data_IF_082717285960
#
_entry.id   IF_082717285960
#
_cell.length_a   1.000
_cell.length_b   1.000
_cell.length_c   1.000
_cell.angle_alpha   90.00
_cell.angle_beta   90.00
_cell.angle_gamma   90.00
#
_symmetry.space_group_name_H-M   'P 1'
#
loop_
_entity.id
_entity.type
_entity.pdbx_description
1 polymer ?
#
# COMPACT_ATOMS: atom_id res chain seq x y z
N UNK A 1 -60.96 3.44 -37.00
CA UNK A 1 -61.38 3.42 -35.58
C UNK A 1 -61.04 2.45 -34.49
N UNK A 2 -60.48 2.97 -33.63
CA UNK A 2 -59.89 2.00 -32.80
C UNK A 2 -58.65 2.92 -32.26
N UNK A 3 -59.66 3.49 -30.91
CA UNK A 3 -59.17 4.80 -29.96
C UNK A 3 -57.75 3.64 -28.97
N UNK A 4 -56.48 4.19 -28.72
CA UNK A 4 -55.60 3.98 -28.31
C UNK A 4 -55.38 5.22 -26.61
N UNK A 5 -55.75 5.05 -25.51
CA UNK A 5 -55.65 5.57 -24.31
C UNK A 5 -54.59 5.14 -23.79
N UNK A 6 -53.45 6.00 -23.85
CA UNK A 6 -52.18 6.11 -22.81
C UNK A 6 -52.56 7.02 -21.73
N UNK A 7 -52.81 5.64 -20.79
CA UNK A 7 -52.37 6.38 -19.27
C UNK A 7 -51.10 6.72 -18.96
N UNK A 8 -50.54 7.75 -18.81
CA UNK A 8 -48.99 7.79 -18.15
C UNK A 8 -49.46 8.38 -16.83
N UNK A 9 -48.62 7.74 -16.00
CA UNK A 9 -48.38 8.43 -14.92
C UNK A 9 -47.71 9.65 -14.74
N UNK A 10 -48.51 10.58 -13.72
CA UNK A 10 -48.14 11.87 -13.62
C UNK A 10 -46.94 11.74 -12.42
N UNK A 11 -46.03 12.70 -13.09
CA UNK A 11 -44.66 12.75 -12.15
C UNK A 11 -44.80 13.24 -10.66
N UNK A 12 -45.84 13.60 -10.11
CA UNK A 12 -46.48 13.42 -8.71
C UNK A 12 -46.70 12.43 -7.75
N UNK A 13 -46.75 11.00 -8.44
CA UNK A 13 -46.46 9.77 -8.36
C UNK A 13 -45.18 9.32 -7.52
N UNK A 14 -44.45 9.26 -8.40
CA UNK A 14 -43.09 8.81 -8.19
C UNK A 14 -42.70 9.38 -7.14
N UNK A 15 -42.61 10.59 -6.50
CA UNK A 15 -42.26 11.70 -5.04
C UNK A 15 -42.82 10.81 -3.91
N UNK A 16 -43.75 9.95 -3.77
CA UNK A 16 -44.00 9.25 -2.76
C UNK A 16 -43.85 7.98 -2.30
N UNK A 17 -42.94 7.07 -3.32
CA UNK A 17 -42.79 6.16 -2.79
C UNK A 17 -41.18 5.98 -2.90
N UNK A 18 -40.37 7.58 -3.01
CA UNK A 18 -38.71 8.07 -2.12
C UNK A 18 -38.57 8.11 -0.62
N UNK A 19 -39.90 8.01 -0.07
CA UNK A 19 -39.19 8.91 1.04
C UNK A 19 -39.71 7.95 2.62
N UNK A 20 -40.09 6.17 2.51
CA UNK A 20 -40.22 5.15 3.24
C UNK A 20 -38.75 4.27 3.33
N UNK A 21 -38.06 4.19 2.38
CA UNK A 21 -36.99 3.54 1.94
C UNK A 21 -35.37 4.08 2.53
N UNK A 22 -35.47 5.01 3.11
CA UNK A 22 -34.02 6.11 3.58
C UNK A 22 -33.86 5.90 4.87
N UNK A 23 -34.21 4.87 5.77
CA UNK A 23 -33.29 4.98 6.91
C UNK A 23 -33.28 4.09 7.75
N UNK A 24 -32.88 3.17 7.22
CA UNK A 24 -32.14 1.19 7.94
C UNK A 24 -30.77 0.90 7.29
N UNK A 25 -29.73 1.68 6.16
CA UNK A 25 -28.81 0.57 5.90
C UNK A 25 -27.48 0.87 6.38
N UNK A 26 -27.12 2.26 7.07
CA UNK A 26 -26.20 2.59 7.14
C UNK A 26 -26.02 1.75 8.61
N UNK A 27 -26.04 1.37 9.39
CA UNK A 27 -25.63 0.48 10.75
C UNK A 27 -25.10 -0.77 10.66
N UNK A 28 -25.17 -1.64 9.50
CA UNK A 28 -25.04 -3.18 9.79
C UNK A 28 -23.56 -3.66 8.78
N UNK A 29 -22.95 -2.91 8.04
CA UNK A 29 -21.88 -3.08 7.21
C UNK A 29 -20.55 -3.25 7.78
N UNK A 30 -20.43 -2.32 8.93
CA UNK A 30 -19.55 -1.98 9.67
C UNK A 30 -18.92 -2.81 10.61
N UNK A 31 -19.58 -3.87 11.17
CA UNK A 31 -19.63 -5.02 12.50
C UNK A 31 -19.71 -6.39 11.51
N UNK A 32 -20.15 -6.20 10.19
CA UNK A 32 -19.65 -7.70 9.27
C UNK A 32 -18.68 -7.84 8.95
N UNK A 33 -17.63 -6.56 8.89
CA UNK A 33 -15.86 -6.94 8.29
C UNK A 33 -15.36 -7.34 9.47
N UNK A 34 -15.62 -7.30 10.95
CA UNK A 34 -14.93 -7.50 11.86
C UNK A 34 -15.08 -9.11 12.03
N UNK A 35 -16.22 -9.38 12.21
CA UNK A 35 -17.27 -10.51 12.45
C UNK A 35 -16.89 -11.65 11.36
N UNK A 36 -16.52 -11.32 10.59
CA UNK A 36 -16.41 -12.45 9.66
C UNK A 36 -14.89 -12.50 9.36
N UNK A 37 -13.80 -11.70 9.61
CA UNK A 37 -12.67 -11.90 10.16
C UNK A 37 -12.49 -12.97 10.96
N UNK A 38 -13.05 -12.80 12.25
CA UNK A 38 -12.74 -13.28 13.27
C UNK A 38 -13.26 -14.77 13.42
N UNK A 39 -14.30 -15.30 12.28
CA UNK A 39 -14.62 -16.40 12.03
C UNK A 39 -14.04 -17.28 10.99
N UNK A 40 -13.40 -16.38 10.36
CA UNK A 40 -12.33 -17.53 9.50
C UNK A 40 -11.30 -17.55 9.48
N UNK A 41 -10.92 -16.99 11.46
CA UNK A 41 -9.85 -18.22 11.60
C UNK A 41 -9.62 -18.99 12.68
N UNK A 42 -10.83 -19.46 12.81
CA UNK A 42 -11.46 -20.08 14.35
C UNK A 42 -11.04 -21.43 13.53
N UNK A 43 -9.82 -22.09 14.19
CA UNK A 43 -9.14 -23.13 13.59
C UNK A 43 -8.07 -23.51 13.03
N UNK A 44 -7.67 -22.12 12.67
CA UNK A 44 -6.70 -21.97 11.96
C UNK A 44 -5.11 -22.65 13.16
N UNK A 45 -4.35 -23.58 12.40
CA UNK A 45 -3.22 -23.86 13.17
C UNK A 45 -2.14 -24.05 12.34
N UNK A 46 -0.64 -23.92 13.02
CA UNK A 46 0.76 -24.32 12.70
C UNK A 46 1.51 -25.03 13.87
N UNK A 47 0.92 -25.61 14.42
CA UNK A 47 1.01 -26.63 15.34
C UNK A 47 2.00 -27.62 15.15
N UNK A 48 3.62 -27.49 15.22
CA UNK A 48 4.65 -28.70 14.40
C UNK A 48 5.18 -27.95 13.16
N UNK A 49 4.61 -26.89 12.74
CA UNK A 49 5.10 -26.34 11.17
C UNK A 49 6.24 -25.52 11.29
N UNK A 50 7.07 -25.76 10.89
CA UNK A 50 8.05 -24.58 10.34
C UNK A 50 8.05 -23.73 9.11
N UNK A 51 8.16 -22.36 9.57
CA UNK A 51 7.98 -21.42 8.63
C UNK A 51 8.88 -20.31 8.18
N UNK A 52 9.10 -19.99 7.07
CA UNK A 52 10.38 -19.75 6.40
C UNK A 52 9.51 -18.02 6.57
N UNK A 53 10.16 -17.22 7.09
CA UNK A 53 9.83 -15.43 6.66
C UNK A 53 11.18 -14.97 6.11
N UNK A 54 11.26 -14.34 4.73
CA UNK A 54 12.63 -13.33 4.29
C UNK A 54 11.77 -12.39 4.32
N UNK A 55 12.59 -11.12 4.66
CA UNK A 55 12.65 -9.91 4.01
C UNK A 55 13.57 -9.54 3.29
N UNK A 56 13.17 -8.68 2.37
CA UNK A 56 14.47 -8.04 1.42
C UNK A 56 15.33 -7.06 2.14
N UNK A 57 14.47 -6.16 3.27
CA UNK A 57 14.87 -5.63 4.20
C UNK A 57 13.93 -5.41 5.28
N UNK A 58 14.42 -4.76 6.84
CA UNK A 58 13.01 -3.95 7.90
C UNK A 58 13.52 -2.97 8.39
N UNK A 59 14.12 -1.89 7.40
CA UNK A 59 15.04 -0.71 7.89
C UNK A 59 13.38 0.02 7.70
N UNK A 60 13.05 0.22 7.26
CA UNK A 60 11.69 0.85 6.75
C UNK A 60 10.41 0.73 7.64
N UNK A 61 9.32 1.38 7.59
CA UNK A 61 7.58 1.06 8.45
C UNK A 61 7.82 -0.16 8.08
N UNK A 62 6.77 -0.17 6.79
CA UNK A 62 6.40 -1.30 6.28
C UNK A 62 6.57 -2.71 6.53
N UNK A 63 8.04 -2.84 5.97
CA UNK A 63 8.96 -3.59 6.03
C UNK A 63 8.34 -4.42 7.43
N UNK A 64 9.38 -3.85 8.15
CA UNK A 64 9.32 -3.86 9.56
C UNK A 64 8.15 -4.53 10.58
N UNK A 65 6.63 -3.75 10.19
CA UNK A 65 5.63 -4.21 10.48
C UNK A 65 5.10 -5.20 10.09
N UNK A 66 5.03 -5.74 8.50
CA UNK A 66 4.68 -6.75 8.31
C UNK A 66 5.70 -8.05 8.63
N UNK A 67 6.60 -7.69 8.52
CA UNK A 67 7.83 -8.98 9.34
C UNK A 67 7.84 -9.65 10.42
N UNK A 68 7.66 -8.09 11.33
CA UNK A 68 7.23 -8.14 13.02
C UNK A 68 5.68 -9.50 13.30
N UNK A 69 4.97 -8.89 12.34
CA UNK A 69 3.37 -9.96 12.41
C UNK A 69 3.48 -10.67 12.11
N UNK A 70 4.52 -11.49 10.77
CA UNK A 70 4.05 -12.63 10.71
C UNK A 70 4.93 -13.51 11.78
N UNK A 71 6.36 -13.12 12.12
CA UNK A 71 6.83 -13.69 13.36
C UNK A 71 5.66 -14.23 14.49
N UNK A 72 5.24 -13.27 15.18
CA UNK A 72 3.92 -13.40 15.95
C UNK A 72 3.25 -14.20 15.45
N UNK A 73 2.48 -13.64 14.63
CA UNK A 73 1.62 -14.48 13.77
C UNK A 73 1.83 -16.26 13.88
N UNK A 74 2.84 -16.42 13.04
CA UNK A 74 3.36 -17.95 13.29
C UNK A 74 3.30 -18.56 14.71
N UNK A 75 3.70 -17.86 15.54
CA UNK A 75 3.85 -18.27 16.85
C UNK A 75 2.42 -18.11 17.70
N UNK A 76 1.48 -17.48 17.12
CA UNK A 76 0.32 -17.29 18.16
C UNK A 76 -0.76 -18.56 17.17
N UNK A 77 -0.39 -19.20 16.29
CA UNK A 77 -0.81 -20.47 15.58
C UNK A 77 -0.22 -21.61 16.06
N UNK A 78 0.69 -21.55 16.87
CA UNK A 78 1.56 -23.05 17.14
C UNK A 78 2.90 -23.52 16.60
N UNK A 79 3.18 -22.37 15.66
CA UNK A 79 4.23 -22.98 14.59
C UNK A 79 5.77 -21.89 14.87
N UNK A 80 6.36 -22.26 14.53
CA UNK A 80 7.90 -22.28 14.68
C UNK A 80 8.39 -21.36 13.44
N UNK A 81 8.62 -19.99 13.73
CA UNK A 81 9.24 -19.41 12.56
C UNK A 81 10.85 -19.61 12.35
N UNK A 82 11.05 -19.65 11.00
CA UNK A 82 12.59 -19.52 10.55
C UNK A 82 12.55 -18.09 10.18
N UNK A 83 13.02 -17.26 10.58
CA UNK A 83 13.13 -15.75 9.90
C UNK A 83 14.54 -14.93 9.88
N UNK A 84 14.71 -14.63 8.03
CA UNK A 84 15.71 -13.76 8.16
C UNK A 84 15.44 -12.28 7.66
N UNK A 85 16.47 -11.47 7.41
CA UNK A 85 16.49 -10.02 6.76
C UNK A 85 17.47 -10.34 6.46
N UNK A 86 17.69 -9.53 5.13
CA UNK A 86 18.54 -9.25 4.04
C UNK A 86 19.14 -8.44 4.45
N UNK A 87 18.25 -6.95 5.26
CA UNK A 87 19.29 -5.28 5.34
C UNK A 87 19.08 -5.01 3.66
N UNK A 88 18.60 -5.26 2.93
CA UNK A 88 18.46 -4.66 1.43
C UNK A 88 19.80 -4.98 0.55
N UNK A 89 20.44 -6.29 1.07
CA UNK A 89 21.42 -6.97 0.41
C UNK A 89 20.97 -8.08 -0.54
N UNK A 90 21.21 -8.01 -1.70
CA UNK A 90 20.57 -8.70 -3.22
C UNK A 90 21.86 -9.81 -2.34
N UNK A 91 22.70 -10.11 -2.38
CA UNK A 91 23.57 -11.10 -2.38
C UNK A 91 23.11 -11.84 -1.02
N UNK A 92 23.43 -11.53 0.11
CA UNK A 92 22.66 -12.03 1.12
C UNK A 92 21.43 -12.66 1.34
N UNK A 93 20.53 -11.67 0.76
CA UNK A 93 19.12 -12.03 0.16
C UNK A 93 18.97 -13.80 -0.34
N UNK A 94 19.89 -14.15 -1.40
CA UNK A 94 20.03 -14.87 -2.56
C UNK A 94 20.35 -16.20 -1.38
N UNK A 95 21.84 -15.85 -0.80
CA UNK A 95 21.91 -16.75 0.01
C UNK A 95 21.12 -17.48 1.44
N UNK A 96 20.54 -16.30 1.71
CA UNK A 96 19.73 -16.54 2.77
C UNK A 96 18.23 -17.35 1.97
N UNK A 97 17.79 -16.82 1.18
CA UNK A 97 17.13 -17.72 0.26
C UNK A 97 17.42 -19.30 0.31
N UNK A 98 18.67 -19.49 -0.42
CA UNK A 98 19.00 -20.77 -0.55
C UNK A 98 19.29 -21.67 0.81
N UNK A 99 19.61 -20.91 1.99
CA UNK A 99 19.85 -21.70 2.96
C UNK A 99 17.93 -22.12 3.86
N UNK A 100 16.87 -21.31 3.03
CA UNK A 100 15.69 -21.84 3.47
C UNK A 100 15.42 -22.74 2.77
N UNK A 101 15.60 -22.84 1.61
CA UNK A 101 15.10 -24.07 0.45
C UNK A 101 15.59 -25.33 1.03
N UNK A 102 17.46 -25.11 1.44
CA UNK A 102 17.58 -26.35 2.07
C UNK A 102 17.40 -26.98 3.55
N UNK A 103 16.81 -26.25 4.13
CA UNK A 103 16.29 -26.51 5.46
C UNK A 103 14.91 -26.70 5.44
N UNK A 104 14.08 -27.04 4.18
CA UNK A 104 12.57 -27.68 3.97
C UNK A 104 11.96 -27.00 5.15
N UNK A 105 11.44 -25.93 5.06
CA UNK A 105 10.74 -25.45 5.97
C UNK A 105 9.26 -26.09 5.00
N UNK A 106 7.63 -26.16 6.00
CA UNK A 106 6.48 -26.36 5.38
C UNK A 106 5.92 -25.11 4.44
N UNK A 107 6.55 -24.02 4.93
CA UNK A 107 6.27 -23.15 3.61
C UNK A 107 7.18 -22.15 4.08
N UNK A 108 7.48 -21.41 2.58
CA UNK A 108 8.07 -19.74 2.55
C UNK A 108 7.48 -18.24 2.04
N UNK A 109 7.42 -17.61 3.37
CA UNK A 109 6.53 -16.14 3.10
C UNK A 109 7.69 -15.22 2.64
N UNK A 110 7.81 -14.64 1.30
CA UNK A 110 9.03 -13.35 1.09
C UNK A 110 8.11 -12.40 0.61
N UNK A 111 9.12 -11.46 1.63
CA UNK A 111 8.29 -9.79 1.73
C UNK A 111 9.38 -9.52 0.93
N UNK A 112 8.48 -8.40 -0.60
CA UNK A 112 8.88 -7.78 -0.95
C UNK A 112 10.38 -8.38 -2.35
N UNK A 113 11.44 -7.71 -2.54
CA UNK A 113 12.43 -7.63 -3.55
C UNK A 113 12.06 -7.35 -4.90
N UNK A 114 12.93 -7.63 -5.39
CA UNK A 114 13.05 -7.62 -6.93
C UNK A 114 13.34 -8.97 -7.55
N UNK A 115 11.96 -8.88 -8.50
CA UNK A 115 11.92 -10.58 -9.06
C UNK A 115 12.62 -10.79 -9.80
N UNK A 116 13.70 -9.96 -10.29
CA UNK A 116 14.69 -11.04 -10.80
C UNK A 116 15.65 -11.98 -10.08
N UNK A 117 16.34 -10.85 -9.02
CA UNK A 117 16.31 -11.32 -7.37
C UNK A 117 16.02 -13.08 -7.13
N UNK A 118 14.67 -12.59 -6.92
CA UNK A 118 14.07 -13.07 -6.06
C UNK A 118 13.44 -15.00 -6.97
N UNK A 119 12.81 -14.25 -7.76
CA UNK A 119 11.81 -15.49 -8.24
C UNK A 119 12.70 -16.65 -8.80
N UNK A 120 14.00 -16.51 -9.55
CA UNK A 120 15.16 -17.87 -9.28
C UNK A 120 15.04 -18.94 -7.99
N UNK A 121 15.01 -18.99 -7.00
CA UNK A 121 14.92 -19.03 -5.76
C UNK A 121 13.24 -19.36 -5.39
N UNK A 122 12.59 -18.76 -5.42
CA UNK A 122 11.23 -18.32 -5.03
C UNK A 122 10.58 -20.09 -5.84
N UNK A 123 10.97 -20.18 -7.19
CA UNK A 123 11.20 -21.41 -8.45
C UNK A 123 11.66 -22.46 -7.77
N UNK A 124 13.30 -22.65 -6.89
CA UNK A 124 13.55 -23.50 -6.86
C UNK A 124 12.94 -24.00 -5.44
N UNK A 125 12.55 -22.98 -4.45
CA UNK A 125 11.66 -23.81 -3.15
C UNK A 125 10.23 -24.60 -3.91
N UNK A 126 9.63 -24.55 -4.95
CA UNK A 126 8.44 -24.83 -5.60
C UNK A 126 9.02 -26.09 -6.23
N UNK A 127 9.95 -26.48 -6.83
CA UNK A 127 10.31 -27.09 -7.32
C UNK A 127 10.53 -28.20 -6.09
N UNK A 128 11.24 -27.61 -4.77
CA UNK A 128 11.39 -28.86 -3.93
C UNK A 128 10.59 -29.15 -2.81
N UNK A 129 9.38 -28.60 -3.76
CA UNK A 129 7.85 -29.34 -3.23
C UNK A 129 7.79 -28.14 -2.09
N UNK A 130 8.19 -27.05 -1.68
CA UNK A 130 7.56 -26.05 -0.48
C UNK A 130 6.46 -25.21 -1.01
N UNK A 131 5.61 -24.69 -0.64
CA UNK A 131 4.86 -23.70 -0.40
C UNK A 131 5.28 -22.50 -0.32
N UNK A 132 5.58 -21.44 -1.54
CA UNK A 132 5.51 -20.39 -1.65
C UNK A 132 4.04 -18.97 -1.44
N UNK A 133 4.75 -18.44 -0.66
CA UNK A 133 3.58 -17.08 -0.53
C UNK A 133 4.37 -15.71 -1.11
N UNK A 134 3.76 -15.08 -0.87
CA UNK A 134 4.71 -13.42 -1.11
C UNK A 134 3.76 -12.31 -0.04
N UNK A 135 4.57 -11.03 -0.41
CA UNK A 135 3.90 -10.15 0.31
C UNK A 135 4.13 -8.73 -0.51
N UNK A 136 3.56 -8.02 -0.80
CA UNK A 136 3.70 -7.05 -1.97
C UNK A 136 4.55 -7.27 -3.09
N UNK A 137 4.78 -8.34 -3.88
CA UNK A 137 5.58 -8.89 -4.73
C UNK A 137 4.99 -10.17 -5.44
N UNK A 138 4.53 -9.24 -6.76
CA UNK A 138 3.33 -10.28 -7.64
C UNK A 138 4.47 -11.70 -8.53
N UNK A 139 4.98 -12.47 -7.56
CA UNK A 139 5.64 -13.43 -8.34
C UNK A 139 4.63 -14.94 -9.17
N UNK A 140 5.61 -14.99 -10.26
CA UNK A 140 4.45 -16.58 -10.95
C UNK A 140 4.56 -17.32 -10.05
N UNK A 141 5.46 -18.22 -9.45
CA UNK A 141 5.93 -19.23 -8.09
C UNK A 141 5.18 -18.94 -6.96
N UNK A 142 4.78 -17.67 -6.83
CA UNK A 142 3.83 -17.66 -5.15
C UNK A 142 2.76 -18.20 -5.66
N UNK A 143 2.16 -19.02 -4.65
CA UNK A 143 0.74 -19.66 -4.16
C UNK A 143 -0.32 -18.27 -4.33
N UNK A 144 -0.11 -17.67 -3.60
CA UNK A 144 -0.65 -16.83 -3.06
C UNK A 144 -0.15 -14.92 -2.78
N UNK A 145 -0.26 -14.20 -3.37
CA UNK A 145 0.18 -12.84 -2.91
C UNK A 145 -0.61 -11.86 -1.74
N UNK A 146 -0.19 -11.73 -0.75
CA UNK A 146 -0.92 -10.83 0.62
C UNK A 146 -0.27 -9.31 0.18
N UNK A 147 -1.30 -8.35 -0.42
CA UNK A 147 -0.85 -6.79 -0.58
C UNK A 147 -2.61 -6.01 -0.42
N UNK A 148 -1.75 -4.62 -0.41
CA UNK A 148 -3.14 -3.28 -0.49
C UNK A 148 -3.52 -3.53 -1.93
N UNK A 149 -4.77 -2.85 -2.32
CA UNK A 149 -5.03 -2.83 -3.86
C UNK A 149 -4.39 -1.23 -3.72
N UNK A 150 -3.56 -1.90 -4.78
CA UNK A 150 -2.76 -0.53 -5.15
C UNK A 150 -3.07 0.06 -6.16
N UNK A 151 -4.15 -0.67 -7.18
CA UNK A 151 -4.83 0.19 -8.25
C UNK A 151 -5.48 1.22 -7.86
N UNK A 152 -6.40 1.12 -6.81
CA UNK A 152 -7.16 1.89 -5.65
C UNK A 152 -6.50 2.56 -5.13
N UNK A 153 -5.47 2.51 -4.67
CA UNK A 153 -4.59 3.44 -3.59
C UNK A 153 -3.64 4.08 -4.60
N UNK A 154 -2.99 4.11 -5.71
CA UNK A 154 -2.72 5.30 -6.44
C UNK A 154 -3.39 5.52 -7.24
N UNK A 155 -4.52 5.66 -7.68
CA UNK A 155 -6.21 6.04 -8.31
C UNK A 155 -6.19 7.08 -7.18
N UNK A 156 -6.57 6.81 -6.26
CA UNK A 156 -6.85 7.92 -5.35
C UNK A 156 -6.34 8.90 -4.78
N UNK A 157 -5.10 8.61 -4.57
CA UNK A 157 -3.86 9.57 -4.26
C UNK A 157 -3.51 10.23 -5.50
N UNK A 158 -3.69 9.91 -6.57
CA UNK A 158 -3.68 10.87 -7.01
C UNK A 158 -5.00 11.59 -7.81
N UNK A 159 -6.10 11.23 -7.63
CA UNK A 159 -7.34 12.04 -7.85
C UNK A 159 -7.40 13.19 -6.49
N UNK A 160 -6.83 12.81 -5.21
CA UNK A 160 -6.36 13.74 -4.44
C UNK A 160 -5.71 14.48 -4.46
N UNK A 161 -4.34 14.45 -4.96
CA UNK A 161 -3.86 15.26 -5.47
C UNK A 161 -4.24 16.41 -6.47
N UNK A 162 -4.49 15.80 -7.35
CA UNK A 162 -5.19 16.24 -8.96
C UNK A 162 -6.39 17.66 -8.19
N UNK A 163 -6.87 17.17 -7.59
CA UNK A 163 -8.42 18.17 -6.79
C UNK A 163 -7.56 19.12 -5.98
N UNK A 164 -6.72 18.61 -5.02
CA UNK A 164 -5.88 19.94 -4.46
C UNK A 164 -5.10 20.81 -4.84
N UNK A 165 -4.96 20.73 -6.45
CA UNK A 165 -4.05 21.77 -6.96
C UNK A 165 -4.85 22.09 -7.59
N UNK A 166 -6.15 21.79 -8.01
CA UNK A 166 -7.12 22.73 -8.58
C UNK A 166 -7.01 22.24 -10.27
N UNK A 167 -6.58 20.86 -10.33
CA UNK A 167 -6.81 20.11 -11.86
C UNK A 167 -5.65 20.85 -12.44
N UNK A 168 -4.48 21.78 -12.60
CA UNK A 168 -3.74 22.71 -12.87
C UNK A 168 -2.06 22.71 -12.40
N UNK A 169 -1.14 23.10 -13.26
CA UNK A 169 0.20 23.19 -12.27
C UNK A 169 1.24 21.99 -12.49
N UNK A 170 2.46 22.38 -12.16
CA UNK A 170 3.68 21.56 -12.79
C UNK A 170 3.56 20.32 -11.41
N UNK A 171 3.62 19.03 -11.50
CA UNK A 171 4.56 18.35 -10.00
C UNK A 171 5.67 17.67 -10.56
N UNK A 172 6.31 17.25 -9.01
CA UNK A 172 7.56 16.63 -9.08
C UNK A 172 6.90 15.01 -8.66
N UNK A 173 7.60 13.84 -8.98
CA UNK A 173 7.46 12.69 -8.91
C UNK A 173 9.01 12.30 -8.29
N UNK A 174 8.66 11.41 -7.65
CA UNK A 174 9.97 10.01 -7.32
C UNK A 174 9.56 8.70 -7.62
N UNK A 175 9.97 8.61 -8.87
CA UNK A 175 9.68 7.33 -9.42
C UNK A 175 11.33 5.68 -9.61
N UNK A 176 12.01 5.92 -8.17
CA UNK A 176 13.23 5.27 -7.82
C UNK A 176 12.73 3.75 -7.98
N UNK A 177 11.95 3.23 -8.05
CA UNK A 177 11.50 1.87 -7.38
C UNK A 177 10.18 1.77 -8.40
N UNK A 178 10.32 1.99 -9.70
CA UNK A 178 9.40 1.24 -10.81
C UNK A 178 9.12 -0.24 -10.85
N UNK A 179 10.83 -0.90 -10.65
CA UNK A 179 11.09 -2.10 -10.82
C UNK A 179 10.15 -2.67 -9.59
N UNK A 180 9.70 -2.47 -8.30
CA UNK A 180 9.23 -3.02 -7.49
C UNK A 180 7.50 -2.89 -7.85
N UNK A 181 6.79 -4.19 -8.07
CA UNK A 181 5.50 -4.06 -8.49
C UNK A 181 4.09 -3.49 -7.50
N UNK A 182 4.23 -2.55 -6.56
CA UNK A 182 3.38 -2.04 -6.07
C UNK A 182 4.04 -0.51 -6.84
N UNK A 183 4.84 -0.15 -6.32
CA UNK A 183 4.99 1.63 -6.77
C UNK A 183 4.66 1.58 -8.12
N UNK A 184 5.17 0.74 -9.23
CA UNK A 184 4.83 1.03 -10.50
C UNK A 184 3.26 1.11 -10.59
N UNK A 185 2.44 -0.09 -10.07
CA UNK A 185 1.23 0.05 -10.29
C UNK A 185 0.94 1.61 -9.66
N UNK A 186 1.12 1.68 -8.56
CA UNK A 186 1.04 3.20 -7.92
C UNK A 186 1.04 4.48 -9.19
N UNK A 187 2.02 4.39 -9.72
CA UNK A 187 2.88 5.02 -10.19
C UNK A 187 1.95 5.41 -12.00
N UNK A 188 1.60 4.22 -12.36
CA UNK A 188 0.57 3.98 -13.49
C UNK A 188 -0.47 4.46 -13.72
N UNK A 189 -0.89 4.53 -12.18
CA UNK A 189 -2.15 4.98 -11.73
C UNK A 189 -2.27 6.54 -11.77
N UNK A 190 -1.30 7.28 -11.01
CA UNK A 190 -0.69 8.69 -10.88
C UNK A 190 -0.81 8.99 -12.62
N UNK A 191 -0.49 8.44 -13.86
CA UNK A 191 -0.25 8.86 -15.03
C UNK A 191 -1.21 8.73 -15.60
N UNK A 192 -2.09 7.46 -15.71
CA UNK A 192 -3.51 7.42 -15.48
C UNK A 192 -4.56 8.35 -15.61
N UNK A 193 -4.66 9.00 -14.27
CA UNK A 193 -5.26 10.28 -13.85
C UNK A 193 -5.09 11.11 -14.79
N UNK A 194 -3.66 12.02 -14.20
CA UNK A 194 -3.37 13.07 -15.48
C UNK A 194 -3.72 13.04 -16.53
N UNK A 195 -3.31 11.97 -17.24
CA UNK A 195 -3.62 12.12 -18.69
C UNK A 195 -4.95 12.77 -19.13
N UNK A 196 -5.96 12.83 -18.23
CA UNK A 196 -7.46 13.51 -18.39
C UNK A 196 -7.10 14.63 -17.76
N UNK A 197 -5.86 15.20 -17.25
CA UNK A 197 -5.92 16.95 -16.40
C UNK A 197 -5.08 17.18 -17.46
N UNK A 198 -4.56 17.89 -18.72
CA UNK A 198 -3.81 18.26 -19.36
C UNK A 198 -2.99 19.46 -19.34
N UNK A 199 -3.64 20.25 -18.02
CA UNK A 199 -2.93 21.39 -17.51
C UNK A 199 -2.06 20.40 -16.28
N UNK A 200 -2.21 19.60 -15.93
CA UNK A 200 -1.23 19.31 -14.86
C UNK A 200 -0.17 18.56 -15.78
N UNK A 201 1.63 18.76 -15.18
CA UNK A 201 2.52 18.29 -16.08
C UNK A 201 3.51 17.84 -14.98
N UNK A 202 4.12 16.65 -15.35
CA UNK A 202 5.58 16.18 -14.68
C UNK A 202 6.55 16.80 -15.16
N UNK A 203 6.97 17.04 -14.32
CA UNK A 203 8.67 17.44 -14.31
C UNK A 203 9.56 16.98 -14.53
N UNK A 204 10.03 16.84 -15.52
CA UNK A 204 11.35 16.03 -16.46
C UNK A 204 12.67 16.59 -15.89
N UNK A 205 13.78 15.62 -15.67
CA UNK A 205 13.35 14.47 -15.36
C UNK A 205 12.47 14.54 -14.28
N UNK A 206 12.08 12.84 -14.08
CA UNK A 206 11.47 12.34 -12.95
C UNK A 206 12.17 12.09 -11.47
N UNK A 207 12.65 12.19 -10.25
CA UNK A 207 13.28 12.39 -9.41
C UNK A 207 13.46 10.39 -8.98
N UNK A 208 14.97 9.93 -8.79
CA UNK A 208 15.11 9.07 -8.15
C UNK A 208 15.15 8.57 -6.67
N UNK A 209 14.31 7.93 -6.22
CA UNK A 209 14.77 7.69 -4.67
C UNK A 209 15.47 6.51 -4.39
N UNK A 210 16.58 6.81 -3.77
CA UNK A 210 17.51 5.83 -3.36
C UNK A 210 17.65 5.16 -1.94
N UNK A 211 18.09 3.97 -2.11
CA UNK A 211 18.46 3.43 -0.55
C UNK A 211 19.98 2.74 -0.14
N UNK A 212 20.45 3.30 1.16
CA UNK A 212 19.82 3.83 1.92
C UNK A 212 19.98 5.47 1.91
N UNK A 213 19.18 6.15 3.15
CA UNK A 213 19.17 7.21 3.30
C UNK A 213 17.99 8.28 2.73
N UNK A 214 17.10 7.64 2.05
CA UNK A 214 16.23 8.13 1.18
C UNK A 214 15.79 9.14 1.63
N UNK A 215 15.59 9.61 3.20
CA UNK A 215 14.80 10.77 3.49
C UNK A 215 16.04 11.49 3.15
N UNK A 216 17.42 11.89 3.67
CA UNK A 216 17.92 12.53 3.48
C UNK A 216 18.63 12.88 2.18
N UNK A 217 18.22 11.71 1.09
CA UNK A 217 18.33 12.19 -0.22
C UNK A 217 17.52 12.56 -0.59
N UNK A 218 16.24 12.22 -0.92
CA UNK A 218 14.98 13.55 -1.38
C UNK A 218 14.64 14.88 -0.66
N UNK A 219 14.94 14.66 0.28
CA UNK A 219 15.62 16.31 1.05
C UNK A 219 16.43 17.28 0.25
N UNK A 220 17.38 16.89 -0.09
CA UNK A 220 18.80 17.26 -1.01
C UNK A 220 18.48 17.68 -2.57
N UNK A 221 17.15 16.44 -3.12
CA UNK A 221 17.03 16.45 -4.41
C UNK A 221 15.56 17.94 -4.68
N UNK A 222 14.87 17.59 -3.46
CA UNK A 222 13.83 18.58 -3.51
C UNK A 222 14.57 20.36 -3.74
N UNK A 223 15.59 20.52 -2.65
CA UNK A 223 16.34 21.49 -2.45
C UNK A 223 16.63 21.90 -3.06
N UNK A 224 17.50 20.93 -4.40
CA UNK A 224 17.61 21.03 -5.61
C UNK A 224 17.00 21.74 -6.99
N UNK A 225 15.47 21.11 -6.17
CA UNK A 225 14.22 21.25 -7.60
C UNK A 225 13.60 22.57 -7.34
N UNK A 226 14.22 23.26 -5.91
CA UNK A 226 13.39 24.37 -5.48
C UNK A 226 14.20 25.58 -6.01
N UNK A 227 15.25 25.56 -5.80
CA UNK A 227 16.46 26.70 -6.70
C UNK A 227 16.20 26.42 -8.06
N UNK A 228 16.01 25.36 -8.48
CA UNK A 228 15.83 25.83 -10.05
C UNK A 228 14.17 26.00 -10.56
N UNK A 229 13.32 25.95 -9.56
CA UNK A 229 12.05 26.86 -9.46
C UNK A 229 11.83 27.86 -8.44
N UNK A 230 12.30 28.61 -8.46
CA UNK A 230 12.29 29.23 -7.07
C UNK A 230 10.87 30.49 -7.03
N UNK A 231 9.96 30.57 -7.73
CA UNK A 231 9.03 31.46 -8.38
C UNK A 231 7.34 30.66 -7.42
N UNK A 232 7.10 30.98 -6.75
CA UNK A 232 6.00 30.59 -5.79
C UNK A 232 4.92 30.13 -6.93
N UNK A 233 4.71 29.00 -6.53
CA UNK A 233 3.39 28.25 -8.04
C UNK A 233 4.08 27.86 -9.29
N UNK A 234 5.25 27.72 -8.94
CA UNK A 234 5.74 26.86 -10.25
C UNK A 234 5.99 25.69 -10.14
N UNK A 235 5.78 25.30 -8.99
CA UNK A 235 5.37 23.72 -8.96
C UNK A 235 4.17 23.76 -7.51
N UNK A 236 3.51 22.48 -7.66
CA UNK A 236 1.80 22.55 -6.65
C UNK A 236 2.08 21.27 -6.07
N UNK A 237 2.61 20.25 -6.73
CA UNK A 237 2.80 18.89 -5.32
C UNK A 237 3.97 18.32 -5.64
N UNK A 238 4.64 17.39 -4.74
CA UNK A 238 5.51 16.36 -4.93
C UNK A 238 4.69 14.96 -4.69
N UNK A 239 4.50 14.13 -5.92
CA UNK A 239 4.29 12.77 -5.45
C UNK A 239 4.93 11.60 -5.13
N UNK A 240 5.25 10.73 -4.64
CA UNK A 240 6.00 10.02 -4.43
C UNK A 240 5.61 7.96 -4.17
N UNK A 241 6.01 6.86 -4.63
CA UNK A 241 5.07 5.89 -4.76
C UNK A 241 4.83 5.62 -3.10
N UNK A 242 5.98 5.75 -2.12
CA UNK A 242 5.98 5.51 -0.76
C UNK A 242 6.22 6.42 -0.38
N UNK A 243 6.13 6.52 1.01
CA UNK A 243 6.32 7.64 2.35
C UNK A 243 7.34 8.72 2.37
N UNK A 244 8.57 7.68 2.57
CA UNK A 244 9.86 7.81 2.87
C UNK A 244 10.30 9.03 2.06
N UNK A 245 10.22 9.35 0.49
CA UNK A 245 10.76 10.15 -0.07
C UNK A 245 9.98 11.43 0.08
N UNK A 246 8.38 11.05 0.69
CA UNK A 246 7.60 12.09 1.16
C UNK A 246 7.88 12.81 2.47
N UNK A 247 8.49 12.11 3.48
CA UNK A 247 8.95 12.68 4.51
C UNK A 247 10.47 13.44 4.05
N UNK A 248 11.43 13.17 3.12
CA UNK A 248 12.23 13.86 3.10
C UNK A 248 11.63 15.58 1.89
N UNK A 249 11.09 14.85 0.93
CA UNK A 249 10.58 16.31 0.51
C UNK A 249 9.82 17.47 1.57
N UNK A 250 8.59 17.00 2.36
CA UNK A 250 8.14 17.68 3.47
C UNK A 250 9.03 18.55 4.60
N UNK A 251 10.19 17.64 4.63
CA UNK A 251 10.82 18.61 5.55
C UNK A 251 11.90 19.77 4.94
N UNK A 252 12.18 19.29 3.12
CA UNK A 252 12.69 20.66 2.16
C UNK A 252 11.81 21.56 2.15
N UNK A 253 10.43 21.59 2.08
CA UNK A 253 9.37 22.67 2.07
C UNK A 253 9.13 23.37 3.31
N UNK A 254 9.54 22.84 4.24
CA UNK A 254 9.19 23.25 5.48
C UNK A 254 10.44 24.32 5.81
N UNK A 255 11.91 23.72 5.28
CA UNK A 255 13.00 24.68 5.45
C UNK A 255 13.08 25.66 4.61
N UNK A 256 12.45 25.50 3.74
CA UNK A 256 12.48 26.51 2.47
C UNK A 256 11.59 27.84 2.22
N UNK A 257 10.22 27.42 3.49
CA UNK A 257 9.27 28.28 3.33
C UNK A 257 8.38 28.29 2.21
N UNK A 258 8.45 26.82 1.86
CA UNK A 258 7.48 26.43 0.52
C UNK A 258 6.50 25.67 0.61
N UNK A 259 5.59 25.88 1.67
CA UNK A 259 4.73 25.02 2.35
C UNK A 259 3.40 25.23 1.57
N UNK A 260 3.31 25.95 0.57
CA UNK A 260 2.15 25.66 -0.16
C UNK A 260 1.82 24.79 -1.50
N UNK A 261 3.35 23.88 -1.69
CA UNK A 261 3.82 22.77 -2.42
C UNK A 261 2.94 21.55 -1.75
N UNK A 262 2.10 21.32 -2.12
CA UNK A 262 1.20 19.95 -1.28
C UNK A 262 2.42 18.04 -1.68
N UNK A 263 2.71 17.62 -0.41
CA UNK A 263 3.14 16.45 -0.93
C UNK A 263 2.28 14.94 -0.69
N UNK A 264 2.66 13.84 -1.19
CA UNK A 264 2.25 13.15 -1.32
C UNK A 264 2.52 11.46 -1.59
N UNK A 265 2.19 10.52 -0.47
CA UNK A 265 2.66 8.95 -0.36
C UNK A 265 1.73 8.40 0.09
N UNK A 266 2.70 6.82 0.42
CA UNK A 266 1.86 5.87 0.49
C UNK A 266 2.74 5.16 1.58
N UNK A 267 1.99 4.41 2.55
CA UNK A 267 2.43 3.46 3.73
C UNK A 267 1.67 3.80 4.88
N UNK A 268 1.59 4.90 4.76
CA UNK A 268 1.00 5.55 6.78
C UNK A 268 2.09 5.09 7.80
N UNK A 269 3.18 5.76 7.66
CA UNK A 269 4.38 5.52 8.66
C UNK A 269 3.36 6.56 9.80
N UNK A 270 3.99 6.65 11.25
CA UNK A 270 3.33 7.72 12.33
C UNK A 270 3.98 8.54 12.27
N UNK A 271 4.97 8.96 11.32
CA UNK A 271 5.45 10.46 11.27
C UNK A 271 4.53 10.72 10.29
N UNK A 272 4.89 10.48 8.99
CA UNK A 272 3.85 11.47 7.28
C UNK A 272 2.62 11.13 8.08
N UNK A 273 1.54 10.31 9.19
CA UNK A 273 0.53 10.63 9.47
C UNK A 273 0.36 11.92 10.09
N UNK A 274 1.33 12.24 11.42
CA UNK A 274 1.63 13.59 12.00
C UNK A 274 1.87 14.28 11.32
N UNK A 275 2.43 15.06 10.03
CA UNK A 275 2.68 15.34 9.15
C UNK A 275 1.34 16.14 8.66
N UNK A 276 0.46 14.87 8.23
CA UNK A 276 -0.53 15.19 7.22
C UNK A 276 -1.55 15.71 8.16
N UNK A 277 -1.89 15.71 10.10
CA UNK A 277 -2.38 15.85 10.85
C UNK A 277 -2.02 17.31 11.08
N UNK A 278 -0.98 18.09 10.76
CA UNK A 278 -0.37 19.40 11.30
C UNK A 278 -1.16 20.27 10.03
N UNK A 279 -1.66 21.08 10.30
CA UNK A 279 -2.79 22.32 9.35
C UNK A 279 -1.39 23.21 8.96
N UNK A 280 -0.44 23.02 9.27
CA UNK A 280 0.98 24.13 8.84
C UNK A 280 1.65 23.41 8.01
N UNK A 281 1.81 21.87 7.75
CA UNK A 281 2.50 21.19 7.39
C UNK A 281 1.89 20.64 5.90
N UNK A 282 3.12 20.88 4.74
CA UNK A 282 3.00 20.49 3.60
C UNK A 282 2.35 19.42 3.06
N UNK A 283 2.17 18.45 4.45
CA UNK A 283 1.74 16.94 3.58
C UNK A 283 0.44 16.90 3.09
N UNK A 284 0.26 16.86 2.22
CA UNK A 284 -1.03 16.83 1.63
C UNK A 284 -1.78 16.02 2.28
N UNK A 285 -1.75 14.11 1.48
CA UNK A 285 -2.85 12.97 2.04
C UNK A 285 -1.51 11.90 1.85
N UNK A 286 -1.22 11.04 2.65
CA UNK A 286 -1.04 9.59 2.56
C UNK A 286 -1.84 8.54 2.23
N UNK A 287 -1.59 7.51 1.73
CA UNK A 287 -2.70 6.50 1.48
C UNK A 287 -2.05 4.87 2.33
N UNK A 288 -2.32 4.91 3.60
CA UNK A 288 -1.73 4.39 4.87
C UNK A 288 -2.49 3.09 4.34
N UNK A 289 -1.41 2.14 4.47
CA UNK A 289 -1.32 0.62 4.28
C UNK A 289 -1.70 -0.06 5.65
N UNK A 290 -1.74 -1.06 5.81
CA UNK A 290 -2.28 -2.17 7.11
C UNK A 290 -0.71 -2.85 7.42
N UNK A 291 0.18 -2.85 7.09
CA UNK A 291 1.42 -3.89 7.06
C UNK A 291 1.24 -4.61 8.13
N UNK A 292 0.88 -4.46 9.39
CA UNK A 292 0.78 -5.87 10.32
C UNK A 292 -0.28 -6.66 10.16
N UNK A 293 -1.34 -5.93 9.44
CA UNK A 293 -2.26 -6.84 9.37
C UNK A 293 -2.44 -7.51 7.69
N UNK A 294 -1.01 -7.15 7.09
CA UNK A 294 -0.79 -7.84 5.64
C UNK A 294 0.24 -8.49 6.19
N UNK A 295 0.74 -8.63 6.96
CA UNK A 295 1.85 -9.75 7.37
C UNK A 295 1.21 -10.96 8.30
N UNK A 296 -0.31 -10.36 9.28
CA UNK A 296 -1.07 -11.77 9.47
C UNK A 296 -1.72 -12.53 8.52
N UNK A 297 -2.45 -11.66 7.92
CA UNK A 297 -3.22 -12.17 6.37
C UNK A 297 -2.72 -13.35 5.82
N UNK A 298 -0.96 -12.79 5.18
CA UNK A 298 -0.03 -13.86 4.72
C UNK A 298 0.54 -15.37 5.44
N UNK A 299 0.20 -15.12 6.89
CA UNK A 299 0.50 -16.07 7.44
C UNK A 299 -0.49 -16.97 7.66
N UNK A 300 -1.97 -16.27 8.56
CA UNK A 300 -2.91 -16.97 7.98
C UNK A 300 -3.47 -17.69 6.45
N UNK A 301 -3.18 -17.23 5.80
CA UNK A 301 -3.08 -17.71 4.14
C UNK A 301 -1.99 -19.00 4.18
N UNK A 302 -1.08 -18.93 4.93
CA UNK A 302 0.02 -20.30 4.60
C UNK A 302 -1.07 -21.37 5.92
N UNK A 303 -1.53 -21.02 6.81
CA UNK A 303 -2.29 -22.17 7.82
C UNK A 303 -3.57 -22.63 6.46
N UNK A 304 -4.25 -21.74 6.21
CA UNK A 304 -5.03 -22.18 5.21
C UNK A 304 -4.59 -23.42 4.41
N UNK A 305 -3.38 -22.67 3.77
CA UNK A 305 -2.92 -23.78 2.70
C UNK A 305 -2.26 -24.88 2.97
N UNK A 306 -1.73 -24.81 4.26
CA UNK A 306 -1.40 -26.17 4.48
C UNK A 306 -2.50 -27.12 5.75
N UNK A 307 -3.63 -26.26 5.71
CA UNK A 307 -5.07 -27.17 5.88
C UNK A 307 -5.34 -27.68 4.81
N UNK A 308 -4.94 -27.74 3.64
CA UNK A 308 -5.97 -27.98 2.04
C UNK A 308 -6.63 -26.98 1.62
N UNK A 309 -6.98 -25.96 2.17
CA UNK A 309 -7.93 -25.16 1.63
C UNK A 309 -6.97 -24.63 0.34
N UNK A 310 -8.25 -24.16 -0.46
CA UNK A 310 -7.69 -23.38 -1.93
C UNK A 310 -7.53 -21.89 -1.41
N UNK A 311 -6.55 -21.27 -2.09
CA UNK A 311 -5.87 -19.76 -2.08
C UNK A 311 -6.60 -18.82 -2.94
N UNK A 312 -7.34 -17.56 -3.14
CA UNK A 312 -6.65 -16.79 -4.38
C UNK A 312 -5.67 -16.44 -4.54
N UNK A 313 -5.28 -15.93 -6.05
CA UNK A 313 -4.04 -15.80 -6.33
C UNK A 313 -3.54 -14.26 -5.64
N UNK A 314 -4.37 -13.01 -4.95
CA UNK A 314 -4.00 -12.13 -4.44
C UNK A 314 -5.14 -11.86 -3.10
N UNK A 315 -4.84 -11.58 -2.46
CA UNK A 315 -5.71 -11.33 -0.96
C UNK A 315 -4.92 -9.93 -0.61
N UNK A 316 -6.11 -9.06 -0.50
CA UNK A 316 -5.89 -7.59 -0.86
C UNK A 316 -6.00 -7.41 0.78
N UNK A 317 -5.80 -6.32 1.33
CA UNK A 317 -5.95 -5.72 3.12
C UNK A 317 -5.63 -4.04 2.53
N UNK A 318 -7.39 -3.83 2.83
CA UNK A 318 -7.65 -2.71 2.81
C UNK A 318 -6.42 -1.43 3.23
N UNK A 319 -6.32 -0.28 2.32
CA UNK A 319 -6.07 1.12 2.66
C UNK A 319 -6.38 2.24 2.90
N UNK A 320 -6.65 2.97 3.59
CA UNK A 320 -6.93 4.34 3.66
C UNK A 320 -6.20 5.37 3.65
N UNK A 321 -7.27 6.23 2.45
CA UNK A 321 -6.53 7.33 2.32
C UNK A 321 -6.62 8.24 3.57
N UNK A 322 -5.56 8.89 3.98
CA UNK A 322 -5.47 9.68 5.29
C UNK A 322 -5.00 10.96 4.35
N UNK A 323 -5.98 12.29 5.09
CA UNK A 323 -5.65 13.41 4.51
C UNK A 323 -6.19 14.48 5.38
N UNK A 324 -5.86 15.61 5.51
CA UNK A 324 -6.04 16.64 6.61
C UNK A 324 -7.22 16.55 7.13
N UNK A 325 -8.34 16.37 6.26
CA UNK A 325 -9.99 16.39 6.49
C UNK A 325 -10.74 14.94 7.97
N UNK A 326 -9.75 13.35 7.45
CA UNK A 326 -10.03 12.50 8.21
C UNK A 326 -8.53 11.97 8.58
N UNK A 327 -7.17 12.20 8.88
CA UNK A 327 -6.11 11.63 9.71
C UNK A 327 -6.58 11.07 10.74
N UNK A 328 -7.21 12.34 11.88
CA UNK A 328 -7.57 11.42 12.75
C UNK A 328 -8.28 10.29 12.85
N UNK A 329 -9.15 9.98 11.96
CA UNK A 329 -10.51 8.83 11.88
C UNK A 329 -9.73 7.81 11.72
N UNK A 330 -8.48 8.12 10.58
CA UNK A 330 -7.38 7.02 9.57
C UNK A 330 -6.75 6.28 10.92
N UNK A 331 -6.03 7.43 11.98
CA UNK A 331 -4.97 7.49 12.85
C UNK A 331 -5.71 6.15 13.75
N UNK A 332 -6.66 6.28 13.98
CA UNK A 332 -7.75 6.28 15.51
C UNK A 332 -7.96 4.29 14.94
N UNK A 333 -8.35 4.16 13.37
CA UNK A 333 -8.63 3.12 12.92
C UNK A 333 -7.31 2.10 12.77
N UNK A 334 -6.50 2.74 12.66
CA UNK A 334 -5.22 2.17 12.21
C UNK A 334 -4.51 1.78 13.68
N UNK A 335 -5.28 1.82 15.13
CA UNK A 335 -4.41 2.15 16.01
C UNK A 335 -2.97 2.51 16.47
N UNK A 336 -2.85 3.34 15.44
CA UNK A 336 -1.69 4.30 15.62
C UNK A 336 -2.09 5.47 16.39
N UNK A 337 -1.61 5.42 17.46
CA UNK A 337 -1.97 6.79 18.65
C UNK A 337 -1.54 6.49 19.98
#
# INVERSE_FOLDING_TARGET
MTDETKSGLGRREILKFAAVAGATFAGTSLLAGKAASAADDEGLSLKGKRIGISATGTDHYFDLQAYNAQIEEVKRLGGEPIAVDAGRNDGKLVAQLQTLVAQKPDAIVQILGTLSVIDPWLKKARDAGIPVLTVDVGSTHSLNNTTSDNWGIGKDLALQLVSDIGGEGNIVVFNGFYGVTPCAIRYDQLVNVVKYFPKVKIIEPELRDVIPNTVQDAFTQITAILNKYPEKGSIKAIWSAWDIPQLGATQALTAADRTEIRTYGVDGSPEVLQLVADPNSPAGADAAQQPAEIGRTAIRNVAKLLAGQTLPRESYVPALLATKANVAEVTKKLGIG
#
